data_IF_604712356321
#
_entry.id   IF_604712356321
#
_cell.length_a   1.000
_cell.length_b   1.000
_cell.length_c   1.000
_cell.angle_alpha   90.00
_cell.angle_beta   90.00
_cell.angle_gamma   90.00
#
_symmetry.space_group_name_H-M   'P 1'
#
loop_
_entity.id
_entity.type
_entity.pdbx_description
1 polymer ?
#
# COMPACT_ATOMS: atom_id res chain seq x y z
N UNK A 1 5.28 -4.21 -19.39
CA UNK A 1 5.98 -5.06 -18.51
C UNK A 1 5.01 -5.54 -17.52
N UNK A 2 5.44 -6.66 -16.71
CA UNK A 2 4.50 -6.60 -15.60
C UNK A 2 6.05 -7.23 -14.41
N UNK A 3 5.77 -7.01 -13.71
CA UNK A 3 6.87 -6.91 -12.34
C UNK A 3 5.90 -7.48 -10.75
N UNK A 4 6.37 -9.18 -10.15
CA UNK A 4 5.60 -9.26 -9.03
C UNK A 4 6.79 -8.58 -8.29
N UNK A 5 6.22 -8.39 -7.23
CA UNK A 5 6.76 -7.52 -5.72
C UNK A 5 6.22 -8.12 -4.39
N UNK A 6 7.09 -9.17 -3.90
CA UNK A 6 6.80 -9.35 -2.81
C UNK A 6 7.03 -8.81 -1.21
N UNK A 7 6.30 -8.25 -0.88
CA UNK A 7 6.22 -7.49 0.47
C UNK A 7 6.03 -8.30 1.68
N UNK A 8 6.98 -8.90 2.73
CA UNK A 8 7.05 -9.06 3.77
C UNK A 8 7.23 -8.30 5.31
N UNK A 9 6.05 -8.29 5.85
CA UNK A 9 5.62 -7.44 6.95
C UNK A 9 6.39 -8.31 8.43
N UNK A 10 7.90 -7.70 8.43
CA UNK A 10 8.80 -8.29 9.20
C UNK A 10 8.47 -7.28 10.22
N UNK A 11 8.74 -8.17 11.75
CA UNK A 11 9.50 -7.44 13.18
C UNK A 11 8.23 -6.53 13.55
N UNK A 12 6.83 -7.27 13.42
CA UNK A 12 5.55 -7.27 14.32
C UNK A 12 4.62 -6.29 14.11
N UNK A 13 5.33 -5.62 12.98
CA UNK A 13 3.37 -4.59 12.25
C UNK A 13 3.27 -4.92 10.87
N UNK A 14 1.92 -4.83 10.84
CA UNK A 14 1.52 -5.10 9.50
C UNK A 14 1.82 -4.15 8.63
N UNK A 15 1.73 -3.94 7.31
CA UNK A 15 1.86 -3.13 6.01
C UNK A 15 1.24 -2.75 5.12
N UNK A 16 0.72 -1.50 5.68
CA UNK A 16 -0.71 -1.09 4.14
C UNK A 16 0.19 -1.09 2.31
N UNK A 17 -0.28 -1.53 1.44
CA UNK A 17 0.68 -1.63 0.31
C UNK A 17 -1.04 -1.19 -0.59
N UNK A 18 -0.64 0.00 -0.82
CA UNK A 18 -1.36 0.87 -1.74
C UNK A 18 -0.87 1.06 -3.71
N UNK A 19 -1.98 0.74 -4.58
CA UNK A 19 -1.30 0.90 -5.70
C UNK A 19 -1.10 2.52 -6.00
N UNK A 20 -0.43 2.35 -6.87
CA UNK A 20 -0.25 4.03 -7.37
C UNK A 20 -0.36 3.63 -8.99
N UNK A 21 -1.82 4.22 -9.42
CA UNK A 21 -1.73 4.61 -11.05
C UNK A 21 -0.59 5.02 -11.77
N UNK A 22 -0.82 4.37 -12.75
CA UNK A 22 0.38 5.19 -14.58
C UNK A 22 -0.21 7.02 -14.36
N UNK A 23 0.56 8.09 -14.48
CA UNK A 23 -0.28 9.06 -14.06
C UNK A 23 -0.80 9.98 -13.37
N UNK A 24 -0.43 8.70 -12.14
CA UNK A 24 -1.56 9.72 -10.87
C UNK A 24 -0.32 10.41 -10.24
N UNK A 25 1.05 11.28 -10.71
CA UNK A 25 1.63 11.79 -10.53
C UNK A 25 1.95 13.28 -11.20
N UNK A 26 0.56 12.97 -12.15
CA UNK A 26 0.28 14.58 -12.84
C UNK A 26 0.12 15.50 -11.80
N UNK A 27 -0.01 16.78 -12.52
CA UNK A 27 -0.09 17.90 -11.65
C UNK A 27 -1.05 18.04 -10.79
N UNK A 28 -0.77 18.73 -9.61
CA UNK A 28 -1.55 18.54 -8.46
C UNK A 28 -3.22 18.91 -8.13
N UNK A 29 -4.13 18.41 -8.89
CA UNK A 29 -5.83 18.83 -9.02
C UNK A 29 -6.15 17.84 -9.45
N UNK A 30 -5.99 16.18 -9.85
CA UNK A 30 -6.29 14.79 -10.67
C UNK A 30 -6.01 14.40 -9.74
N UNK A 31 -7.23 13.70 -8.57
CA UNK A 31 -7.48 13.21 -7.68
C UNK A 31 -6.64 11.99 -7.93
N UNK A 32 -5.59 11.23 -7.70
CA UNK A 32 -5.21 9.67 -7.74
C UNK A 32 -6.81 9.03 -7.38
N UNK A 33 -6.96 8.02 -8.63
CA UNK A 33 -7.83 6.79 -8.16
C UNK A 33 -7.17 6.30 -7.23
N UNK A 34 -7.76 6.76 -6.34
CA UNK A 34 -7.27 5.88 -4.67
C UNK A 34 -6.90 4.43 -5.34
N UNK A 35 -5.84 3.92 -5.21
CA UNK A 35 -5.25 2.49 -5.72
C UNK A 35 -6.04 1.24 -4.46
N UNK A 36 -6.46 0.42 -4.98
CA UNK A 36 -6.77 -0.88 -3.92
C UNK A 36 -5.65 -0.77 -2.62
N UNK A 37 -5.71 -0.24 -1.47
CA UNK A 37 -5.14 -0.43 -0.20
C UNK A 37 -5.06 -1.86 0.33
N UNK A 38 -4.44 -2.69 0.25
CA UNK A 38 -4.02 -4.08 0.57
C UNK A 38 -3.45 -4.19 1.86
N UNK A 39 -3.80 -4.42 2.81
CA UNK A 39 -2.78 -4.75 4.56
C UNK A 39 -2.01 -6.29 4.61
N UNK A 40 -1.30 -6.61 4.51
CA UNK A 40 0.12 -6.87 4.72
C UNK A 40 0.11 -7.34 6.62
N UNK A 41 -0.57 -8.63 7.46
CA UNK A 41 -0.12 -8.40 8.65
C UNK A 41 1.07 -8.80 8.71
N UNK A 42 1.50 -8.65 9.95
CA UNK A 42 2.33 -8.45 10.99
C UNK A 42 3.02 -9.98 11.02
N UNK A 43 4.05 -10.61 10.45
CA UNK A 43 5.06 -11.70 10.07
C UNK A 43 4.28 -12.91 8.62
N UNK A 44 3.49 -12.01 8.22
CA UNK A 44 3.60 -12.38 6.44
C UNK A 44 3.86 -12.05 5.80
N UNK A 45 3.61 -12.70 4.46
CA UNK A 45 4.23 -12.34 3.13
C UNK A 45 2.60 -11.86 2.45
N UNK A 46 2.94 -11.21 1.07
CA UNK A 46 1.60 -11.38 0.01
C UNK A 46 2.46 -10.99 -1.24
N UNK A 47 2.78 -11.27 -2.60
CA UNK A 47 2.55 -10.91 -3.57
C UNK A 47 1.55 -10.23 -3.97
N UNK A 48 2.05 -8.67 -4.54
CA UNK A 48 1.62 -7.68 -5.91
C UNK A 48 1.83 -7.80 -7.33
N UNK A 49 1.65 -7.58 -8.14
CA UNK A 49 2.10 -7.21 -9.59
C UNK A 49 1.88 -5.70 -10.00
N UNK A 50 2.99 -5.26 -10.13
CA UNK A 50 3.06 -3.99 -10.87
C UNK A 50 3.06 -3.67 -12.40
N UNK A 51 1.91 -3.03 -13.15
CA UNK A 51 2.75 -2.84 -14.47
C UNK A 51 3.16 -1.75 -15.38
N UNK A 52 3.33 -1.85 -16.46
CA UNK A 52 4.61 -0.43 -16.35
C UNK A 52 3.89 0.92 -16.82
N UNK A 53 4.90 1.30 -15.58
CA UNK A 53 4.84 2.72 -15.38
C UNK A 53 3.78 2.94 -13.84
N UNK A 54 3.22 1.64 -13.03
CA UNK A 54 2.65 1.84 -12.15
C UNK A 54 3.45 1.73 -10.47
N UNK A 55 3.43 2.61 -9.67
CA UNK A 55 4.02 2.31 -8.41
C UNK A 55 3.02 1.71 -7.29
N UNK A 56 3.95 1.53 -6.21
CA UNK A 56 3.09 0.69 -4.80
C UNK A 56 4.12 1.87 -3.92
N UNK A 57 3.17 2.28 -2.91
CA UNK A 57 3.37 2.72 -1.62
C UNK A 57 3.06 1.48 -0.97
N UNK A 58 4.57 1.28 0.21
CA UNK A 58 4.51 0.66 1.82
C UNK A 58 4.13 1.50 2.44
N UNK A 59 3.48 1.36 3.33
CA UNK A 59 3.62 1.88 4.93
C UNK A 59 3.48 1.24 5.59
N UNK A 60 4.70 1.60 6.50
CA UNK A 60 4.33 0.50 7.92
C UNK A 60 3.17 1.12 9.55
N UNK A 61 2.20 0.52 9.22
CA UNK A 61 1.44 0.67 9.94
C UNK A 61 1.74 0.95 11.62
N UNK A 62 1.94 2.24 11.87
CA UNK A 62 1.82 2.94 13.21
C UNK A 62 0.85 2.41 14.55
N UNK A 63 1.30 1.86 15.59
CA UNK A 63 0.75 1.78 17.02
C UNK A 63 -0.39 2.38 17.09
N UNK A 64 -0.69 4.06 16.86
CA UNK A 64 -1.42 4.83 16.87
C UNK A 64 -2.41 5.09 15.71
N UNK A 65 -1.73 4.86 14.64
CA UNK A 65 -2.72 4.32 13.60
C UNK A 65 -3.79 3.03 13.51
N UNK A 66 -3.28 2.24 14.30
CA UNK A 66 -4.65 1.09 14.61
C UNK A 66 -5.28 1.29 15.61
N UNK A 67 -4.48 2.35 16.43
CA UNK A 67 -5.61 2.91 17.65
C UNK A 67 -6.82 3.60 16.89
N UNK A 68 -6.66 4.80 16.08
CA UNK A 68 -7.33 5.65 15.26
C UNK A 68 -8.39 5.03 14.35
N UNK A 69 -7.41 3.75 13.93
CA UNK A 69 -8.87 2.89 12.81
C UNK A 69 -9.99 2.60 13.42
N UNK A 70 -10.01 1.66 15.32
CA UNK A 70 -10.55 1.18 15.27
C UNK A 70 -11.77 2.13 16.10
N UNK A 71 -11.05 3.23 16.57
CA UNK A 71 -12.11 4.35 16.93
C UNK A 71 -13.11 5.14 16.03
N UNK A 72 -12.92 4.87 14.60
CA UNK A 72 -13.83 5.47 13.86
C UNK A 72 -14.59 4.47 13.05
N UNK A 73 -14.70 3.93 13.72
CA UNK A 73 -15.69 2.02 13.15
C UNK A 73 -16.75 2.15 14.27
#
# INVERSE_FOLDING_TARGET
MTTTVVVKANHGWPVDVTTIPVGANGPAGIHPLEGSTARVAAGEERSFYVHSGQDLRIHEVQPDEVAATNAAA
#
